data_IF_640677422580
#
_entry.id   IF_640677422580
#
_cell.length_a   1.000
_cell.length_b   1.000
_cell.length_c   1.000
_cell.angle_alpha   90.00
_cell.angle_beta   90.00
_cell.angle_gamma   90.00
#
_symmetry.space_group_name_H-M   'P 1'
#
loop_
_entity.id
_entity.type
_entity.pdbx_description
1 polymer ?
#
# COMPACT_ATOMS: atom_id res chain seq x y z
N UNK A 1 16.43 -21.09 0.51
CA UNK A 1 15.94 -19.17 0.79
C UNK A 1 15.37 -18.97 1.54
N UNK A 2 15.61 -17.93 2.90
CA UNK A 2 15.03 -17.79 3.63
C UNK A 2 13.70 -16.42 3.60
N UNK A 3 12.66 -16.52 4.28
CA UNK A 3 11.51 -16.17 3.95
C UNK A 3 11.64 -14.33 4.34
N UNK A 4 12.83 -13.81 4.67
CA UNK A 4 13.69 -12.65 5.11
C UNK A 4 14.32 -12.21 3.72
N UNK A 5 15.15 -13.37 3.05
CA UNK A 5 15.38 -13.12 1.72
C UNK A 5 14.82 -12.44 0.74
N UNK A 6 13.16 -13.39 0.84
CA UNK A 6 12.34 -13.33 -0.19
C UNK A 6 11.57 -11.70 -0.32
N UNK A 7 11.73 -11.30 1.41
CA UNK A 7 11.24 -10.40 1.44
C UNK A 7 11.82 -8.89 1.17
N UNK A 8 12.93 -8.98 1.21
CA UNK A 8 14.46 -8.24 0.77
C UNK A 8 14.23 -7.91 -1.19
N UNK A 9 14.22 -9.26 -1.88
CA UNK A 9 14.07 -9.40 -3.08
C UNK A 9 13.07 -8.54 -3.70
N UNK A 10 11.33 -9.30 -2.92
CA UNK A 10 10.31 -8.49 -3.23
C UNK A 10 10.62 -7.07 -3.49
N UNK A 11 10.96 -6.49 -1.87
CA UNK A 11 11.11 -5.25 -2.07
C UNK A 11 11.79 -4.30 -3.07
N UNK A 12 13.19 -5.21 -3.35
CA UNK A 12 13.55 -3.83 -4.44
C UNK A 12 13.28 -4.29 -5.50
N UNK A 13 12.16 -5.45 -6.06
CA UNK A 13 11.63 -5.50 -6.93
C UNK A 13 10.23 -4.37 -7.06
N UNK A 14 10.02 -4.10 -5.84
CA UNK A 14 8.77 -3.31 -5.91
C UNK A 14 9.13 -1.98 -6.05
N UNK A 15 10.40 -1.64 -5.47
CA UNK A 15 10.78 -0.15 -5.36
C UNK A 15 11.36 -0.10 -6.45
N UNK A 16 11.69 -0.99 -7.72
CA UNK A 16 11.87 -0.59 -8.82
C UNK A 16 10.71 -0.50 -10.01
N UNK A 17 9.79 -1.59 -9.71
CA UNK A 17 8.35 -1.47 -10.05
C UNK A 17 8.20 -0.38 -10.04
N UNK A 18 7.72 0.69 -8.86
CA UNK A 18 7.32 1.87 -8.65
C UNK A 18 7.95 3.12 -9.57
N UNK A 19 9.04 2.96 -9.43
CA UNK A 19 9.99 4.05 -10.32
C UNK A 19 9.92 3.95 -11.95
N UNK A 20 9.76 2.69 -12.42
CA UNK A 20 9.27 1.96 -13.70
C UNK A 20 8.00 3.09 -14.00
N UNK A 21 7.38 2.85 -13.38
CA UNK A 21 5.75 3.32 -13.52
C UNK A 21 5.55 4.74 -13.24
N UNK A 22 6.29 5.07 -12.28
CA UNK A 22 6.59 6.62 -12.55
C UNK A 22 7.41 7.42 -13.13
N UNK A 23 8.23 6.51 -13.94
CA UNK A 23 8.45 7.05 -15.71
C UNK A 23 7.21 7.18 -16.59
N UNK A 24 6.42 5.99 -16.76
CA UNK A 24 5.88 5.90 -17.36
C UNK A 24 6.20 4.63 -18.52
N UNK A 25 6.83 3.77 -17.57
CA UNK A 25 7.54 2.83 -19.09
C UNK A 25 6.18 1.55 -19.54
N UNK A 26 5.89 1.13 -20.41
CA UNK A 26 4.95 0.77 -20.70
C UNK A 26 4.92 -0.82 -19.82
N UNK A 27 3.88 -1.37 -19.88
CA UNK A 27 3.39 -2.75 -19.13
C UNK A 27 4.19 -3.72 -19.62
N UNK A 28 4.66 -4.43 -20.57
CA UNK A 28 5.40 -5.16 -21.45
C UNK A 28 7.00 -5.07 -20.81
N UNK A 29 7.28 -3.91 -21.55
CA UNK A 29 8.38 -3.50 -20.85
C UNK A 29 9.28 -3.42 -19.73
N UNK A 30 8.22 -2.85 -18.51
CA UNK A 30 8.44 -3.19 -17.05
C UNK A 30 8.13 -4.53 -17.14
N UNK A 31 7.45 -5.86 -17.23
CA UNK A 31 7.22 -7.32 -16.72
C UNK A 31 8.41 -7.46 -17.49
N UNK A 32 9.81 -7.21 -18.72
CA UNK A 32 10.61 -8.12 -18.80
C UNK A 32 11.77 -7.03 -18.06
N UNK A 33 11.74 -6.06 -17.59
CA UNK A 33 12.87 -5.38 -17.25
C UNK A 33 12.95 -6.00 -15.06
N UNK A 34 11.62 -6.09 -14.87
CA UNK A 34 11.56 -6.84 -13.56
C UNK A 34 12.09 -7.87 -13.61
N UNK A 35 11.46 -9.07 -14.93
CA UNK A 35 11.88 -10.11 -14.90
C UNK A 35 13.36 -10.18 -14.66
N UNK A 36 14.06 -9.33 -15.44
CA UNK A 36 15.70 -9.28 -16.08
C UNK A 36 16.23 -9.46 -14.15
N UNK A 37 15.40 -7.76 -13.76
CA UNK A 37 15.98 -7.70 -12.40
C UNK A 37 16.30 -9.01 -11.20
N UNK A 38 15.09 -10.10 -11.35
CA UNK A 38 14.85 -11.20 -10.37
C UNK A 38 15.32 -12.18 -11.25
N UNK A 39 16.38 -12.13 -12.12
CA UNK A 39 17.13 -13.33 -12.32
C UNK A 39 18.36 -12.46 -12.37
N UNK A 40 19.31 -11.82 -12.11
CA UNK A 40 20.20 -10.92 -11.84
C UNK A 40 20.03 -11.10 -10.00
N UNK A 41 19.26 -10.68 -9.59
CA UNK A 41 18.77 -11.55 -8.18
C UNK A 41 19.49 -12.49 -7.94
N UNK A 42 18.72 -13.14 -8.53
CA UNK A 42 18.60 -14.46 -8.18
C UNK A 42 20.11 -15.38 -8.00
N UNK A 43 20.95 -15.16 -9.12
CA UNK A 43 22.03 -15.49 -9.57
C UNK A 43 22.85 -14.75 -8.53
N UNK A 44 22.83 -13.12 -8.31
CA UNK A 44 23.88 -12.81 -7.74
C UNK A 44 23.34 -13.11 -5.81
N UNK A 45 22.29 -13.90 -5.46
CA UNK A 45 22.03 -14.30 -3.94
C UNK A 45 22.16 -15.55 -4.05
N UNK A 46 22.48 -16.25 -5.08
CA UNK A 46 23.62 -17.28 -5.05
C UNK A 46 24.85 -17.43 -4.25
N UNK A 47 25.51 -15.93 -4.99
CA UNK A 47 27.20 -16.17 -5.18
C UNK A 47 27.28 -14.97 -4.03
N UNK A 48 26.73 -14.02 -3.24
CA UNK A 48 26.99 -13.39 -1.96
C UNK A 48 26.25 -13.14 -1.37
N UNK A 49 24.84 -13.49 -1.28
CA UNK A 49 23.65 -13.45 -0.22
C UNK A 49 22.92 -12.38 -0.51
N UNK A 50 21.14 -12.48 -0.18
CA UNK A 50 20.79 -11.32 -0.63
C UNK A 50 20.59 -10.19 -0.35
N UNK A 51 21.21 -10.00 1.26
CA UNK A 51 21.97 -8.41 1.72
C UNK A 51 22.88 -7.64 0.53
N UNK A 52 23.91 -8.84 0.51
CA UNK A 52 24.96 -7.91 -0.71
C UNK A 52 24.72 -7.70 -1.73
N UNK A 53 23.64 -8.74 -2.62
CA UNK A 53 22.93 -9.03 -3.92
C UNK A 53 22.32 -7.34 -4.16
N UNK A 54 20.71 -6.91 -2.97
CA UNK A 54 20.37 -5.98 -3.12
C UNK A 54 21.15 -4.72 -3.00
N UNK A 55 21.62 -4.44 -2.22
CA UNK A 55 23.27 -3.57 -1.94
C UNK A 55 23.82 -3.25 -3.09
N UNK A 56 24.39 -4.24 -3.71
CA UNK A 56 25.24 -4.05 -4.76
C UNK A 56 24.18 -3.54 -6.24
N UNK A 57 22.71 -3.56 -5.92
CA UNK A 57 22.22 -3.12 -7.11
C UNK A 57 22.39 -1.30 -7.26
N UNK A 58 22.77 -0.77 -6.44
CA UNK A 58 22.45 0.99 -6.01
C UNK A 58 21.36 1.15 -6.02
N UNK A 59 20.87 2.62 -6.18
CA UNK A 59 19.67 3.47 -6.54
C UNK A 59 18.61 2.37 -7.42
N UNK A 60 17.15 1.97 -7.18
CA UNK A 60 16.66 1.63 -7.68
C UNK A 60 15.86 2.83 -8.81
N UNK A 61 16.10 3.66 -8.45
CA UNK A 61 15.45 5.28 -9.06
C UNK A 61 16.54 5.32 -10.34
N UNK A 62 18.01 5.47 -10.34
CA UNK A 62 18.98 5.52 -11.38
C UNK A 62 18.58 4.63 -11.98
N UNK A 63 18.75 2.78 -11.58
CA UNK A 63 17.99 2.51 -13.06
C UNK A 63 16.70 2.30 -13.31
N UNK A 64 16.12 3.07 -12.98
CA UNK A 64 14.81 2.92 -13.62
C UNK A 64 15.24 4.30 -14.30
N UNK A 65 15.64 5.14 -14.15
CA UNK A 65 15.95 6.36 -15.09
C UNK A 65 17.14 6.28 -16.06
N UNK A 66 17.36 4.91 -16.50
CA UNK A 66 18.15 4.59 -17.16
C UNK A 66 17.33 3.45 -18.34
N UNK A 67 15.99 3.50 -18.58
CA UNK A 67 14.55 2.69 -18.85
C UNK A 67 14.44 3.64 -19.93
N UNK A 68 14.84 3.67 -20.94
CA UNK A 68 14.45 5.41 -21.75
C UNK A 68 13.29 5.25 -22.67
N UNK A 69 12.14 5.00 -22.01
CA UNK A 69 10.87 4.58 -22.92
C UNK A 69 9.78 5.48 -21.98
N UNK A 70 9.75 6.93 -21.64
CA UNK A 70 8.61 7.40 -20.50
C UNK A 70 7.17 7.94 -21.60
N UNK A 71 6.21 7.45 -21.46
CA UNK A 71 5.28 7.65 -22.19
C UNK A 71 4.45 8.31 -21.03
N UNK A 72 3.96 9.86 -21.47
CA UNK A 72 3.69 10.82 -20.34
C UNK A 72 1.60 10.54 -20.45
N UNK A 73 1.14 9.83 -21.22
CA UNK A 73 -0.38 9.83 -21.07
C UNK A 73 -0.69 8.75 -19.87
N UNK A 74 0.28 7.65 -19.45
CA UNK A 74 -0.02 6.62 -18.84
C UNK A 74 -0.33 7.11 -17.55
N UNK A 75 -1.56 6.03 -16.66
CA UNK A 75 -1.89 6.20 -15.19
C UNK A 75 -0.39 5.72 -14.89
N UNK A 76 -0.28 5.68 -13.61
CA UNK A 76 0.41 5.23 -12.69
C UNK A 76 0.11 4.53 -10.91
N UNK A 77 -0.59 3.40 -12.08
CA UNK A 77 -1.34 2.38 -11.31
C UNK A 77 -0.33 1.62 -10.15
N UNK A 78 0.80 1.42 -10.37
CA UNK A 78 1.91 0.88 -9.19
C UNK A 78 2.15 1.86 -7.58
N UNK A 79 2.06 3.51 -8.70
CA UNK A 79 2.41 4.10 -7.35
C UNK A 79 1.27 4.95 -6.35
N UNK A 80 0.16 4.55 -7.29
CA UNK A 80 -1.33 4.68 -6.72
C UNK A 80 -1.31 3.64 -5.57
N UNK A 81 -1.03 2.34 -5.88
CA UNK A 81 -1.32 0.99 -5.34
C UNK A 81 -0.32 0.95 -4.05
N UNK A 82 0.54 1.79 -4.07
CA UNK A 82 1.66 2.02 -2.91
C UNK A 82 1.00 2.98 -1.99
N UNK A 83 0.55 4.29 -2.45
CA UNK A 83 0.35 5.55 -1.91
C UNK A 83 -0.94 5.15 -1.36
N UNK A 84 -2.20 5.06 -1.96
CA UNK A 84 -3.33 3.80 -1.39
C UNK A 84 -2.98 3.17 -0.24
N UNK A 85 -2.06 1.39 -0.54
CA UNK A 85 -2.17 0.92 0.54
C UNK A 85 -1.41 1.68 1.77
N UNK A 86 -0.43 2.51 1.54
CA UNK A 86 -0.15 2.84 3.11
C UNK A 86 -0.83 4.02 3.75
N UNK A 87 -1.77 4.63 3.06
CA UNK A 87 -3.09 5.69 3.80
C UNK A 87 -3.63 4.41 4.44
N UNK A 88 -4.13 3.31 3.31
CA UNK A 88 -5.10 2.67 4.21
C UNK A 88 -4.37 2.36 5.47
N UNK A 89 -3.30 1.48 5.91
CA UNK A 89 -2.54 1.07 6.72
C UNK A 89 -2.20 2.10 7.83
N UNK A 90 -1.95 3.47 7.29
CA UNK A 90 -1.95 4.74 8.48
C UNK A 90 -3.52 4.54 9.17
N UNK A 91 -4.35 4.62 8.50
CA UNK A 91 -5.53 4.98 8.45
C UNK A 91 -5.98 3.95 9.68
N UNK A 92 -5.78 2.42 9.35
CA UNK A 92 -6.29 1.26 10.31
C UNK A 92 -5.29 1.65 11.39
N UNK A 93 -4.39 1.98 11.78
CA UNK A 93 -3.73 2.06 12.53
C UNK A 93 -4.04 3.34 13.44
N UNK A 94 -4.74 4.41 12.79
CA UNK A 94 -4.82 5.34 14.04
C UNK A 94 -6.35 5.03 14.53
N UNK A 95 -6.98 4.28 13.55
CA UNK A 95 -8.61 3.52 14.06
C UNK A 95 -8.45 2.94 15.09
N UNK A 96 -7.48 1.81 15.11
CA UNK A 96 -6.73 0.42 16.18
C UNK A 96 -5.85 1.40 17.34
N UNK A 97 -5.54 2.53 17.08
CA UNK A 97 -5.33 3.67 18.04
C UNK A 97 -6.30 4.63 19.18
N UNK A 98 -7.77 5.01 18.22
CA UNK A 98 -8.62 5.47 18.64
C UNK A 98 -9.46 4.27 19.44
N UNK A 99 -9.28 3.41 19.30
CA UNK A 99 -10.23 2.06 20.00
C UNK A 99 -9.80 1.36 21.15
N UNK A 100 -8.11 1.67 21.21
CA UNK A 100 -7.59 1.59 22.52
C UNK A 100 -7.75 2.46 23.21
N UNK A 101 -8.16 3.69 22.82
CA UNK A 101 -7.72 5.14 23.87
C UNK A 101 -9.90 5.29 23.84
N UNK A 102 -10.72 4.70 23.44
CA UNK A 102 -11.85 4.26 23.87
C UNK A 102 -12.22 3.34 25.16
N UNK A 103 -11.45 2.28 24.70
CA UNK A 103 -11.91 1.21 25.41
C UNK A 103 -11.36 1.22 26.57
N UNK A 104 -10.22 2.28 26.84
CA UNK A 104 -9.77 2.15 28.20
C UNK A 104 -10.59 3.60 29.07
N UNK A 105 -10.90 4.17 28.59
CA UNK A 105 -11.89 5.26 28.91
C UNK A 105 -13.27 4.71 29.62
N UNK A 106 -13.64 3.61 28.40
CA UNK A 106 -14.94 3.03 28.82
C UNK A 106 -15.04 1.89 29.93
N UNK A 107 -13.27 1.04 30.14
CA UNK A 107 -12.88 0.07 31.42
C UNK A 107 -12.69 0.51 32.74
N UNK A 108 -12.42 2.17 32.68
CA UNK A 108 -12.13 3.36 33.90
C UNK A 108 -13.43 3.59 34.32
N UNK A 109 -14.47 4.16 33.55
CA UNK A 109 -16.04 4.26 34.08
C UNK A 109 -16.51 3.22 34.64
N UNK A 110 -16.20 2.08 34.47
CA UNK A 110 -16.57 0.61 35.56
C UNK A 110 -17.66 0.38 35.08
N UNK A 111 -18.39 0.75 34.02
CA UNK A 111 -19.53 1.12 33.89
C UNK A 111 -20.68 -0.37 34.02
N UNK A 112 -21.85 -0.53 34.76
CA UNK A 112 -22.57 -1.52 35.22
C UNK A 112 -23.45 -2.10 34.01
N UNK A 113 -23.78 -1.65 33.20
CA UNK A 113 -24.48 -1.78 31.99
C UNK A 113 -23.13 -1.96 30.31
N UNK A 114 -23.60 -2.30 29.49
CA UNK A 114 -23.20 -2.36 28.33
C UNK A 114 -23.11 -0.85 27.51
N UNK A 115 -22.24 -0.45 27.21
CA UNK A 115 -21.85 0.66 26.83
C UNK A 115 -21.09 0.99 24.94
N UNK A 116 -21.80 1.45 24.58
CA UNK A 116 -21.98 1.83 22.74
C UNK A 116 -21.55 3.06 22.79
N UNK A 117 -20.41 3.53 21.85
CA UNK A 117 -19.79 5.04 21.58
C UNK A 117 -19.67 4.58 19.76
N UNK A 118 -19.79 5.66 19.09
CA UNK A 118 -19.73 6.00 17.97
C UNK A 118 -18.53 6.72 17.69
N UNK A 119 -17.35 6.47 17.05
CA UNK A 119 -16.04 7.06 17.12
C UNK A 119 -16.24 8.12 16.02
N UNK A 120 -15.67 9.65 17.07
CA UNK A 120 -16.03 10.61 16.42
C UNK A 120 -14.90 11.25 15.26
N UNK A 121 -14.19 10.56 14.84
CA UNK A 121 -13.09 10.53 13.95
C UNK A 121 -13.01 9.94 12.78
N UNK A 122 -13.74 8.50 13.20
CA UNK A 122 -13.93 7.32 12.41
C UNK A 122 -15.39 7.25 12.03
N UNK A 123 -16.11 8.49 11.45
CA UNK A 123 -17.34 7.95 11.25
C UNK A 123 -17.83 6.49 10.55
N UNK A 124 -19.33 5.88 11.38
CA UNK A 124 -19.32 4.72 10.35
C UNK A 124 -18.88 3.56 11.65
N UNK A 125 -17.96 4.00 12.11
CA UNK A 125 -16.77 3.08 13.07
C UNK A 125 -17.48 2.52 14.52
N UNK A 126 -18.35 1.73 15.19
CA UNK A 126 -18.95 1.65 16.41
C UNK A 126 -18.12 0.49 17.45
N UNK A 127 -17.93 0.88 18.29
CA UNK A 127 -17.99 -0.26 19.01
C UNK A 127 -18.69 -0.37 20.16
N UNK A 128 -18.78 -1.08 21.05
CA UNK A 128 -19.31 -1.96 22.34
C UNK A 128 -18.70 -2.98 23.72
N UNK A 129 -18.74 -2.11 24.85
CA UNK A 129 -17.93 -2.75 25.42
C UNK A 129 -19.41 -3.36 26.36
N UNK A 130 -19.20 -4.84 26.89
CA UNK A 130 -20.21 -5.54 28.04
C UNK A 130 -19.33 -6.05 28.85
N UNK A 131 -19.32 -5.95 30.12
CA UNK A 131 -18.69 -6.26 31.14
C UNK A 131 -20.06 -8.08 31.15
N UNK A 132 -18.84 -9.17 31.31
CA UNK A 132 -19.44 -10.22 31.60
C UNK A 132 -19.14 -11.11 33.00
N UNK A 133 -19.47 -11.71 33.46
CA UNK A 133 -19.33 -12.92 34.75
C UNK A 133 -18.43 -13.66 34.95
N UNK A 134 -17.87 -13.65 33.58
CA UNK A 134 -16.55 -14.69 32.97
C UNK A 134 -15.67 -13.41 32.24
N UNK A 135 -15.89 -12.20 32.22
CA UNK A 135 -14.67 -11.31 32.33
C UNK A 135 -15.01 -10.00 31.10
N UNK A 136 -15.20 -9.59 29.95
CA UNK A 136 -15.58 -8.35 29.18
C UNK A 136 -15.68 -9.32 27.71
N UNK A 137 -16.73 -8.49 27.14
CA UNK A 137 -16.53 -8.45 25.52
C UNK A 137 -16.44 -7.30 25.06
N UNK A 138 -15.86 -6.96 23.83
CA UNK A 138 -15.13 -5.64 23.00
C UNK A 138 -15.68 -6.56 21.47
N UNK A 139 -16.77 -5.88 21.18
CA UNK A 139 -17.23 -5.66 19.43
C UNK A 139 -16.84 -4.62 18.88
N UNK A 140 -15.95 -4.87 17.62
CA UNK A 140 -15.55 -3.93 17.05
C UNK A 140 -15.98 -3.26 15.31
N UNK A 141 -17.24 -2.59 14.90
CA UNK A 141 -17.37 -2.24 13.71
C UNK A 141 -16.78 -1.47 12.95
N UNK A 142 -15.37 -1.73 11.90
CA UNK A 142 -15.36 -1.04 11.25
C UNK A 142 -16.19 0.22 10.15
N UNK A 143 -15.50 1.33 10.24
CA UNK A 143 -15.97 2.25 9.29
C UNK A 143 -15.63 2.09 7.95
N UNK A 144 -16.42 2.69 6.69
CA UNK A 144 -16.05 2.87 5.78
C UNK A 144 -15.19 3.67 5.35
N UNK A 145 -14.66 4.94 6.30
CA UNK A 145 -13.69 5.96 6.00
C UNK A 145 -12.15 5.08 6.14
N UNK A 146 -11.98 4.52 6.84
CA UNK A 146 -10.55 3.85 6.40
C UNK A 146 -10.17 3.50 4.78
N UNK A 147 -11.18 2.88 4.77
CA UNK A 147 -11.14 1.96 3.24
C UNK A 147 -11.44 3.05 2.16
N UNK A 148 -12.38 4.07 2.33
CA UNK A 148 -12.24 5.43 1.63
C UNK A 148 -11.07 6.43 0.91
N UNK A 149 -10.37 6.24 1.99
CA UNK A 149 -8.91 7.02 2.46
C UNK A 149 -8.00 6.47 1.35
N UNK A 150 -7.54 5.26 1.71
CA UNK A 150 -7.05 4.16 0.94
C UNK A 150 -7.67 4.25 -0.45
N UNK A 151 -8.87 4.18 -1.25
CA UNK A 151 -9.27 4.34 -2.20
C UNK A 151 -9.07 5.75 -3.00
N UNK A 152 -9.36 6.85 -2.28
CA UNK A 152 -8.96 8.24 -3.09
C UNK A 152 -7.91 8.50 -2.93
N UNK A 153 -6.84 7.74 -2.20
CA UNK A 153 -5.14 7.83 -2.04
C UNK A 153 -4.53 7.12 -3.40
N UNK A 154 -5.12 5.82 -3.55
CA UNK A 154 -5.19 5.58 -4.87
C UNK A 154 -5.79 6.01 -6.05
N UNK A 155 -6.46 6.32 -6.34
CA UNK A 155 -7.29 7.08 -7.64
C UNK A 155 -6.51 8.48 -7.50
N UNK A 156 -6.17 9.25 -6.88
CA UNK A 156 -5.54 10.45 -6.39
C UNK A 156 -3.96 10.33 -7.03
N UNK A 157 -3.13 9.39 -6.47
CA UNK A 157 -1.89 9.18 -7.38
C UNK A 157 -1.70 7.96 -8.57
N UNK A 158 -2.59 7.02 -9.12
CA UNK A 158 -2.98 6.91 -10.01
C UNK A 158 -3.25 7.48 -10.49
N UNK A 159 -4.26 8.67 -10.78
CA UNK A 159 -4.31 9.67 -12.29
C UNK A 159 -5.42 8.76 -13.20
N UNK A 160 -6.14 8.14 -13.23
CA UNK A 160 -6.58 7.27 -14.32
C UNK A 160 -7.42 8.05 -15.05
N UNK A 161 -7.45 9.20 -14.67
CA UNK A 161 -8.48 10.21 -16.49
C UNK A 161 -7.28 10.69 -16.65
N UNK A 162 -5.81 10.31 -16.74
CA UNK A 162 -4.78 10.77 -17.84
C UNK A 162 -4.89 9.38 -19.35
N UNK A 163 -5.99 8.42 -19.09
CA UNK A 163 -6.40 7.59 -20.14
C UNK A 163 -7.72 8.09 -21.03
N UNK A 164 -8.64 9.35 -20.04
CA UNK A 164 -9.61 9.49 -20.58
C UNK A 164 -8.98 10.96 -22.02
N UNK A 165 -8.28 11.62 -21.17
CA UNK A 165 -7.46 12.71 -22.16
C UNK A 165 -6.83 12.41 -23.26
N UNK A 166 -7.62 11.60 -24.21
CA UNK A 166 -6.93 11.48 -25.55
C UNK A 166 -7.79 12.41 -26.21
N UNK A 167 -7.50 13.48 -27.00
CA UNK A 167 -7.96 13.35 -28.72
C UNK A 167 -7.99 12.71 -29.28
N UNK A 168 -9.34 12.24 -29.81
CA UNK A 168 -9.34 11.46 -31.27
C UNK A 168 -8.72 11.69 -32.00
N UNK A 169 -7.37 11.51 -32.58
CA UNK A 169 -7.04 10.98 -33.39
C UNK A 169 -6.07 9.51 -34.30
N UNK A 170 -6.96 9.23 -34.35
CA UNK A 170 -6.67 7.77 -35.18
C UNK A 170 -7.83 7.32 -35.84
N UNK A 171 -8.82 7.61 -36.38
CA UNK A 171 -9.71 7.55 -37.26
C UNK A 171 -9.92 7.95 -38.57
N UNK A 172 -9.04 7.77 -39.12
CA UNK A 172 -9.43 7.64 -40.87
C UNK A 172 -7.51 6.74 -41.24
N UNK A 173 -8.73 6.09 -41.08
CA UNK A 173 -8.62 4.25 -42.88
C UNK A 173 -8.88 4.97 -44.22
#
# INVERSE_FOLDING_TARGET
>A
MNVLDRARIANATFSYDMWLDLRGVPGRRRRDLRRELRANLGDATSLVGSRNAVRGLGSTREMAAAADVADPTRPHWAVGFGVGCSLLAISLIAELLATLSWLDGAIAAAPENRVSGAMTFFPGSNLAYSPSASGFNVSINLGWVCLLIGLIAFVLAARPWRLLIHPAASRSH
#
